data_IF_873194897329
#
_entry.id   IF_873194897329
#
_cell.length_a   1.000
_cell.length_b   1.000
_cell.length_c   1.000
_cell.angle_alpha   90.00
_cell.angle_beta   90.00
_cell.angle_gamma   90.00
#
_symmetry.space_group_name_H-M   'P 1'
#
loop_
_entity.id
_entity.type
_entity.pdbx_description
1 polymer ?
#
# COMPACT_ATOMS: atom_id res chain seq x y z
N UNK A 1 -30.74 14.22 16.80
CA UNK A 1 -29.39 14.20 17.85
C UNK A 1 -28.20 13.37 17.49
N UNK A 2 -27.37 14.09 16.32
CA UNK A 2 -25.89 13.38 15.95
C UNK A 2 -25.08 14.13 16.81
N UNK A 3 -24.57 13.29 17.84
CA UNK A 3 -23.72 13.66 19.01
C UNK A 3 -22.64 13.70 17.91
N UNK A 4 -21.27 14.01 17.86
CA UNK A 4 -20.24 14.60 17.23
C UNK A 4 -19.35 13.86 18.21
N UNK A 5 -19.16 12.31 17.73
CA UNK A 5 -18.20 11.73 18.69
C UNK A 5 -16.80 12.23 18.44
N UNK A 6 -15.68 12.47 19.35
CA UNK A 6 -14.18 12.67 18.97
C UNK A 6 -13.62 11.19 18.35
N UNK A 7 -12.44 11.07 17.97
CA UNK A 7 -12.21 9.88 17.48
C UNK A 7 -11.87 9.05 18.19
N UNK A 8 -11.40 9.80 19.62
CA UNK A 8 -11.02 8.56 21.03
C UNK A 8 -12.40 8.30 21.38
N UNK A 9 -13.60 8.65 21.54
CA UNK A 9 -14.80 8.63 21.54
C UNK A 9 -15.45 7.02 20.49
N UNK A 10 -15.02 7.14 19.66
CA UNK A 10 -15.22 6.28 18.65
C UNK A 10 -13.77 5.09 18.80
N UNK A 11 -13.05 5.13 18.98
CA UNK A 11 -11.99 4.57 19.44
C UNK A 11 -11.75 3.63 20.60
N UNK A 12 -12.87 4.43 21.81
CA UNK A 12 -13.09 3.71 23.38
C UNK A 12 -14.25 2.92 23.12
N UNK A 13 -15.07 2.61 21.67
CA UNK A 13 -16.20 1.79 21.36
C UNK A 13 -15.90 0.56 20.39
N UNK A 14 -14.50 0.31 19.92
CA UNK A 14 -14.08 -0.58 18.95
C UNK A 14 -12.87 -1.38 19.85
N UNK A 15 -13.65 -2.83 20.42
CA UNK A 15 -12.60 -3.56 20.87
C UNK A 15 -11.37 -3.81 20.70
N UNK A 16 -10.39 -3.17 20.76
CA UNK A 16 -8.90 -3.42 20.84
C UNK A 16 -8.25 -2.34 19.45
N UNK A 17 -8.89 -1.06 19.49
CA UNK A 17 -8.47 0.21 19.18
C UNK A 17 -8.14 0.56 20.26
N UNK A 18 -7.15 1.79 20.07
CA UNK A 18 -6.51 2.38 21.25
C UNK A 18 -6.24 3.49 19.96
N UNK A 19 -6.67 5.19 20.54
CA UNK A 19 -6.37 6.06 20.16
C UNK A 19 -5.73 6.52 21.73
N UNK A 20 -4.73 7.85 21.05
CA UNK A 20 -3.93 8.91 21.91
C UNK A 20 -4.84 9.58 21.24
N UNK A 21 -5.08 11.04 22.07
CA UNK A 21 -5.49 12.45 21.98
C UNK A 21 -4.89 13.35 21.41
N UNK A 22 -4.51 13.28 20.18
CA UNK A 22 -3.93 14.07 19.89
C UNK A 22 -4.21 15.82 20.16
N UNK A 23 -3.92 16.94 19.41
CA UNK A 23 -4.48 18.16 19.83
C UNK A 23 -5.37 18.39 18.59
N UNK A 24 -6.31 18.77 18.05
CA UNK A 24 -6.56 19.26 16.63
C UNK A 24 -5.93 20.86 16.55
N UNK A 25 -4.52 20.25 15.84
CA UNK A 25 -3.93 21.07 15.49
C UNK A 25 -4.41 20.96 13.71
N UNK A 26 -4.40 21.74 12.95
CA UNK A 26 -3.91 21.77 11.62
C UNK A 26 -3.01 20.80 11.54
N UNK A 27 -3.31 19.75 9.93
CA UNK A 27 -1.56 18.83 10.34
C UNK A 27 -0.69 20.11 9.69
N UNK A 28 -0.30 20.54 10.60
CA UNK A 28 1.49 20.84 9.92
C UNK A 28 2.22 19.33 10.41
N UNK A 29 2.38 19.09 9.02
CA UNK A 29 3.11 17.80 9.33
C UNK A 29 4.45 18.15 9.43
N UNK A 30 5.09 18.84 10.69
CA UNK A 30 6.20 18.86 10.86
C UNK A 30 6.91 17.66 10.53
N UNK A 31 7.92 17.11 10.15
CA UNK A 31 7.84 15.89 9.03
C UNK A 31 9.00 15.45 9.88
N UNK A 32 8.37 14.38 10.83
CA UNK A 32 9.44 13.26 11.27
C UNK A 32 9.69 12.28 10.72
N UNK A 33 10.82 12.52 10.12
CA UNK A 33 11.73 10.91 9.81
C UNK A 33 11.17 9.77 10.58
N UNK A 34 11.28 8.60 9.55
CA UNK A 34 10.54 7.40 10.41
C UNK A 34 12.06 7.25 11.25
N UNK A 35 13.40 7.05 10.84
CA UNK A 35 14.25 6.68 11.99
C UNK A 35 14.65 7.67 13.23
N UNK A 36 14.07 8.56 13.21
CA UNK A 36 13.67 9.52 14.85
C UNK A 36 12.61 8.86 15.50
N UNK A 37 11.91 7.78 14.97
CA UNK A 37 10.64 7.89 15.44
C UNK A 37 10.66 6.26 16.21
N UNK A 38 10.81 5.97 17.28
CA UNK A 38 10.75 4.63 18.68
C UNK A 38 10.06 3.37 17.21
N UNK A 39 11.04 2.39 17.15
CA UNK A 39 9.94 1.21 16.75
C UNK A 39 8.72 0.93 17.65
N UNK A 40 7.53 0.99 17.35
CA UNK A 40 6.24 0.84 17.81
C UNK A 40 5.89 -0.31 18.17
N UNK A 41 6.79 -1.79 17.69
CA UNK A 41 6.74 -2.64 17.97
C UNK A 41 7.34 -3.40 19.20
N UNK A 42 7.22 -2.66 20.61
CA UNK A 42 7.74 -3.38 21.79
C UNK A 42 6.76 -3.92 22.26
N UNK A 43 7.26 -5.04 22.58
CA UNK A 43 6.62 -6.18 23.37
C UNK A 43 5.78 -5.74 24.60
N UNK A 44 6.37 -4.95 25.31
CA UNK A 44 5.74 -4.30 26.38
C UNK A 44 4.53 -3.17 26.62
N UNK A 45 4.40 -2.89 25.62
CA UNK A 45 3.41 -2.13 24.86
C UNK A 45 2.00 -2.69 24.45
N UNK A 46 2.28 -3.91 23.88
CA UNK A 46 1.30 -4.39 23.78
C UNK A 46 0.71 -4.76 24.54
N UNK A 47 -0.88 -4.72 24.70
CA UNK A 47 -2.44 -5.31 25.09
C UNK A 47 -2.10 -6.86 25.53
N UNK A 48 -2.58 -7.31 26.52
CA UNK A 48 -2.46 -8.61 26.81
C UNK A 48 -3.22 -9.75 25.83
N UNK A 49 -4.40 -8.96 25.25
CA UNK A 49 -5.57 -9.76 23.76
C UNK A 49 -4.20 -9.79 22.76
N UNK A 50 -3.53 -8.74 22.87
CA UNK A 50 -2.49 -9.28 21.78
C UNK A 50 -1.67 -9.99 22.11
N UNK A 51 -1.05 -10.60 22.86
CA UNK A 51 0.24 -11.37 23.33
C UNK A 51 -0.23 -12.70 22.87
N UNK A 52 -1.46 -12.48 23.85
CA UNK A 52 -2.18 -14.25 24.01
C UNK A 52 -2.52 -15.15 22.49
N UNK A 53 -2.64 -13.93 21.30
CA UNK A 53 -3.12 -14.37 19.99
C UNK A 53 -1.74 -13.62 19.08
N UNK A 54 -0.60 -13.73 19.20
CA UNK A 54 0.12 -12.92 18.82
C UNK A 54 0.42 -13.42 16.93
N UNK A 55 0.58 -14.90 16.90
CA UNK A 55 0.64 -15.52 15.87
C UNK A 55 -0.49 -15.60 14.99
N UNK A 56 -1.84 -15.25 15.35
CA UNK A 56 -3.02 -14.76 14.76
C UNK A 56 -3.51 -13.36 14.58
N UNK A 57 -2.33 -12.61 14.65
CA UNK A 57 -2.23 -11.12 14.29
C UNK A 57 -1.27 -10.78 13.18
N UNK A 58 -2.39 -9.65 12.17
CA UNK A 58 -1.15 -8.94 11.17
C UNK A 58 -0.82 -7.37 11.52
N UNK A 59 0.58 -7.67 11.59
CA UNK A 59 1.53 -6.54 12.13
C UNK A 59 1.56 -5.72 10.67
N UNK A 60 1.42 -4.38 11.05
CA UNK A 60 1.57 -3.50 10.18
C UNK A 60 2.65 -2.85 9.82
N UNK A 61 3.37 -3.01 9.26
CA UNK A 61 5.05 -2.50 9.34
C UNK A 61 5.54 -1.20 8.65
N UNK A 62 6.05 -0.36 9.31
CA UNK A 62 6.01 0.82 8.09
C UNK A 62 7.82 0.62 8.10
N UNK A 63 8.24 0.55 6.84
CA UNK A 63 9.71 0.81 6.75
C UNK A 63 10.04 1.99 5.66
N UNK A 64 9.29 2.57 4.95
CA UNK A 64 9.80 4.00 4.79
C UNK A 64 8.13 4.89 4.71
N UNK A 65 9.12 6.23 4.33
CA UNK A 65 7.84 7.56 4.18
C UNK A 65 7.81 7.72 3.18
N UNK A 66 6.86 8.72 2.86
CA UNK A 66 6.09 8.89 1.33
C UNK A 66 6.45 8.81 0.05
N UNK A 67 6.12 8.95 -0.56
CA UNK A 67 6.52 8.51 -2.33
C UNK A 67 6.50 9.59 -3.83
N UNK A 68 7.84 9.60 -3.90
CA UNK A 68 8.19 10.41 -5.30
C UNK A 68 7.00 10.45 -6.06
N UNK A 69 6.30 9.91 -6.40
CA UNK A 69 5.26 10.15 -7.32
C UNK A 69 4.17 10.76 -6.91
N UNK A 70 3.79 11.91 -7.63
CA UNK A 70 2.48 12.85 -7.60
C UNK A 70 1.24 12.83 -7.77
N UNK A 71 0.85 11.71 -7.93
CA UNK A 71 -0.52 11.08 -8.03
C UNK A 71 -1.65 11.72 -7.55
N UNK A 72 -2.71 12.09 -8.18
CA UNK A 72 -3.34 13.06 -7.79
C UNK A 72 -4.55 13.09 -7.07
N UNK A 73 -4.60 11.47 -6.99
CA UNK A 73 -5.69 10.68 -5.86
C UNK A 73 -4.97 10.32 -4.46
N UNK A 74 -3.83 10.84 -4.38
CA UNK A 74 -2.86 9.64 -3.47
C UNK A 74 -2.40 10.48 -2.31
N UNK A 75 -2.23 10.02 -1.17
CA UNK A 75 -1.65 10.81 -0.10
C UNK A 75 -0.37 10.63 0.39
N UNK A 76 0.18 9.56 0.15
CA UNK A 76 1.41 9.12 0.10
C UNK A 76 2.46 10.19 -0.87
N UNK A 77 2.24 10.61 -2.13
CA UNK A 77 2.63 11.90 -2.50
C UNK A 77 2.96 12.88 -2.29
N UNK A 78 2.30 13.84 -1.55
CA UNK A 78 1.74 15.09 -1.47
C UNK A 78 2.23 15.42 -0.29
N UNK A 79 2.84 14.54 0.90
CA UNK A 79 3.75 15.13 2.12
C UNK A 79 4.24 15.45 1.97
N UNK A 80 5.31 14.91 0.88
CA UNK A 80 6.77 14.99 0.89
C UNK A 80 7.38 14.07 -0.29
N UNK A 81 8.61 14.82 -1.20
CA UNK A 81 8.98 14.00 -2.35
C UNK A 81 10.27 13.06 -1.89
N UNK A 82 10.97 13.22 -1.12
CA UNK A 82 12.08 12.49 -0.54
C UNK A 82 10.93 11.54 0.20
N UNK A 83 11.49 9.89 -0.39
CA UNK A 83 11.41 9.14 0.45
C UNK A 83 12.17 8.84 1.72
N UNK A 84 11.91 8.83 2.85
CA UNK A 84 12.62 8.55 4.02
C UNK A 84 12.42 7.11 4.92
N UNK A 85 13.33 6.15 4.62
CA UNK A 85 13.26 4.87 4.91
C UNK A 85 14.25 4.63 5.91
N UNK A 86 14.12 3.46 7.02
CA UNK A 86 14.85 2.64 7.98
C UNK A 86 16.01 1.82 7.13
N UNK A 87 16.96 2.04 7.52
CA UNK A 87 17.95 0.76 6.94
C UNK A 87 17.75 -0.62 6.70
N UNK A 88 18.07 -1.47 5.58
CA UNK A 88 18.06 -2.78 5.79
C UNK A 88 18.07 -3.34 7.11
N UNK A 89 18.96 -2.93 8.21
CA UNK A 89 19.69 -3.94 9.17
C UNK A 89 18.70 -3.51 10.62
N UNK A 90 17.88 -2.04 10.31
CA UNK A 90 16.81 -2.33 11.50
C UNK A 90 15.27 -2.79 10.86
N UNK A 91 15.19 -2.62 9.74
CA UNK A 91 13.88 -3.58 9.03
C UNK A 91 14.28 -5.20 9.79
N UNK A 92 15.46 -6.03 9.17
CA UNK A 92 15.75 -7.36 9.62
C UNK A 92 15.40 -7.32 11.08
N UNK A 93 16.23 -6.46 12.20
CA UNK A 93 16.58 -6.62 13.23
C UNK A 93 14.41 -6.77 13.95
N UNK A 94 14.46 -5.65 13.14
CA UNK A 94 12.34 -5.50 13.89
C UNK A 94 11.54 -6.85 13.43
N UNK A 95 12.13 -7.13 12.37
CA UNK A 95 11.64 -8.60 11.97
C UNK A 95 11.83 -9.80 13.23
N UNK A 96 12.73 -9.82 13.26
CA UNK A 96 13.34 -11.04 13.97
C UNK A 96 12.81 -10.89 15.02
N UNK A 97 12.72 -9.33 16.05
CA UNK A 97 11.83 -9.37 17.28
C UNK A 97 10.74 -9.90 17.11
N UNK A 98 10.49 -9.26 15.92
CA UNK A 98 8.48 -9.71 15.99
C UNK A 98 8.19 -11.13 15.59
N UNK A 99 9.18 -12.08 15.35
CA UNK A 99 9.29 -13.30 15.09
C UNK A 99 9.04 -13.86 16.25
N UNK A 100 10.41 -13.47 16.85
CA UNK A 100 10.77 -14.35 18.31
C UNK A 100 9.54 -13.83 19.16
N UNK A 101 9.04 -12.67 19.32
CA UNK A 101 7.78 -12.72 20.19
C UNK A 101 6.57 -13.41 19.78
N UNK A 102 6.62 -14.33 18.81
CA UNK A 102 5.67 -14.91 18.23
C UNK A 102 4.69 -14.74 17.08
N UNK A 103 5.13 -13.45 16.34
CA UNK A 103 4.31 -12.70 15.32
C UNK A 103 5.03 -13.48 13.84
N UNK A 104 4.10 -13.70 13.23
CA UNK A 104 3.54 -14.65 11.48
C UNK A 104 3.11 -14.05 10.37
N UNK A 105 2.27 -13.25 11.14
CA UNK A 105 1.42 -12.60 9.69
C UNK A 105 2.02 -10.76 9.79
N UNK A 106 2.57 -10.47 8.17
CA UNK A 106 3.02 -9.03 8.40
C UNK A 106 2.40 -8.25 7.19
N UNK A 107 2.20 -7.29 7.47
CA UNK A 107 1.55 -6.04 6.03
C UNK A 107 2.31 -4.91 6.07
N UNK A 108 3.14 -4.91 4.90
CA UNK A 108 3.95 -3.85 4.67
C UNK A 108 2.78 -2.66 4.83
N UNK A 109 3.09 -1.22 5.59
CA UNK A 109 2.71 -0.07 5.66
C UNK A 109 2.82 0.74 4.55
N UNK A 110 3.79 0.42 3.66
CA UNK A 110 4.62 1.24 2.92
C UNK A 110 3.72 1.34 1.52
N UNK A 111 3.82 2.72 0.91
CA UNK A 111 3.36 2.86 -0.40
C UNK A 111 3.02 1.87 -1.33
N UNK A 112 4.58 1.18 -1.24
CA UNK A 112 4.50 -0.13 -2.34
C UNK A 112 6.01 -0.09 -2.28
N UNK A 113 6.83 -1.51 -2.44
CA UNK A 113 7.83 -1.67 -2.57
C UNK A 113 8.81 -1.69 -3.50
N UNK A 114 10.46 -1.45 -3.72
CA UNK A 114 11.22 -1.03 -4.83
C UNK A 114 11.47 0.03 -5.04
N UNK A 115 10.55 0.96 -4.09
CA UNK A 115 11.70 2.52 -4.21
C UNK A 115 12.90 2.67 -3.89
N UNK A 116 13.19 2.03 -3.05
CA UNK A 116 14.72 1.65 -2.31
C UNK A 116 14.91 0.27 -2.70
N UNK A 117 15.50 0.20 -4.10
CA UNK A 117 15.35 -1.08 -5.13
C UNK A 117 16.42 -1.82 -4.04
N UNK A 118 17.55 -1.56 -4.08
CA UNK A 118 18.90 -2.33 -2.91
C UNK A 118 18.61 -2.88 -1.98
N UNK A 119 18.05 -1.77 -1.15
CA UNK A 119 17.77 -2.40 0.60
C UNK A 119 16.25 -2.85 0.28
N UNK A 120 15.25 -3.01 -0.60
CA UNK A 120 14.43 -3.37 -0.56
C UNK A 120 14.81 -5.30 -1.07
N UNK A 121 15.78 -5.39 -2.35
CA UNK A 121 16.06 -6.44 -2.21
C UNK A 121 16.71 -7.25 -0.90
N UNK A 122 17.80 -6.31 -0.65
CA UNK A 122 18.42 -7.22 0.60
C UNK A 122 17.85 -7.52 2.00
N UNK A 123 16.29 -6.97 2.27
CA UNK A 123 15.58 -7.34 2.95
C UNK A 123 14.82 -8.86 2.56
N UNK A 124 14.09 -8.81 0.98
CA UNK A 124 13.39 -9.79 1.17
C UNK A 124 14.43 -11.09 0.86
N UNK A 125 16.01 -10.98 0.16
CA UNK A 125 17.07 -12.23 0.27
C UNK A 125 16.85 -12.77 1.98
N UNK A 126 16.98 -11.22 2.63
CA UNK A 126 17.23 -11.87 3.91
C UNK A 126 16.16 -13.18 4.73
N UNK A 127 14.58 -13.02 3.94
CA UNK A 127 13.80 -13.63 4.52
C UNK A 127 13.97 -14.66 4.05
N UNK A 128 14.51 -14.86 2.72
CA UNK A 128 15.01 -16.31 1.74
C UNK A 128 16.36 -16.83 2.74
N UNK A 129 17.23 -16.05 2.83
CA UNK A 129 18.39 -17.20 4.02
C UNK A 129 17.38 -17.74 5.47
N UNK A 130 16.69 -16.61 5.91
CA UNK A 130 16.38 -17.12 7.22
C UNK A 130 15.02 -18.34 7.02
N UNK A 131 14.52 -18.32 5.50
CA UNK A 131 13.86 -19.69 5.44
C UNK A 131 12.63 -19.61 6.30
N UNK A 132 11.86 -17.83 6.45
CA UNK A 132 10.59 -17.53 7.06
C UNK A 132 9.58 -18.57 7.42
N UNK A 133 9.71 -19.78 6.16
CA UNK A 133 8.46 -20.43 5.66
C UNK A 133 8.47 -21.31 6.63
N UNK A 134 9.73 -21.99 7.42
CA UNK A 134 9.58 -22.87 7.97
C UNK A 134 9.40 -22.48 9.54
N UNK A 135 9.34 -21.22 9.45
CA UNK A 135 8.37 -20.33 11.14
C UNK A 135 6.96 -20.58 10.96
N UNK A 136 6.56 -20.34 9.24
CA UNK A 136 5.19 -20.08 9.40
C UNK A 136 4.64 -18.36 8.65
N UNK A 137 6.02 -17.78 8.36
CA UNK A 137 5.44 -16.55 7.99
C UNK A 137 5.17 -16.09 6.57
N UNK A 138 4.00 -14.91 6.84
CA UNK A 138 3.31 -14.73 5.73
C UNK A 138 3.32 -12.81 5.18
N UNK A 139 4.09 -12.42 4.84
CA UNK A 139 3.84 -10.82 4.04
C UNK A 139 3.03 -10.82 3.17
N UNK A 140 2.64 -9.42 3.11
CA UNK A 140 1.61 -8.80 2.38
C UNK A 140 1.92 -7.69 1.91
N UNK A 141 2.29 -6.87 0.88
CA UNK A 141 2.87 -5.60 0.57
C UNK A 141 2.12 -5.01 -0.85
N UNK A 142 2.15 -4.02 -1.33
CA UNK A 142 1.77 -3.34 -2.94
C UNK A 142 3.58 -3.20 -3.14
N UNK A 143 3.58 -3.51 -4.58
CA UNK A 143 4.67 -3.33 -5.12
C UNK A 143 4.38 -2.38 -6.75
N UNK A 144 5.24 -1.32 -7.07
CA UNK A 144 5.40 -0.51 -8.05
C UNK A 144 5.57 -1.89 -9.07
N UNK A 145 4.96 -1.47 -10.71
CA UNK A 145 5.60 -2.33 -11.30
C UNK A 145 6.90 -1.70 -11.96
N UNK A 146 7.01 -0.52 -11.83
CA UNK A 146 8.01 0.26 -12.70
C UNK A 146 9.55 0.14 -12.34
N UNK A 147 9.48 -0.57 -10.78
CA UNK A 147 10.55 -1.07 -10.13
C UNK A 147 10.98 -2.64 -10.41
N UNK A 148 10.40 -3.24 -11.08
CA UNK A 148 10.56 -4.86 -10.97
C UNK A 148 11.27 -5.23 -12.01
N UNK A 149 12.12 -6.18 -12.04
CA UNK A 149 12.89 -6.89 -12.78
C UNK A 149 13.33 -8.36 -12.49
N UNK A 150 14.36 -8.81 -13.51
CA UNK A 150 14.55 -10.33 -13.18
C UNK A 150 14.90 -11.06 -11.84
N UNK A 151 15.59 -9.91 -11.07
CA UNK A 151 16.20 -10.42 -9.74
C UNK A 151 15.04 -10.08 -8.76
N UNK A 152 14.22 -9.33 -8.98
CA UNK A 152 12.68 -9.17 -7.81
C UNK A 152 11.97 -10.24 -8.58
N UNK A 153 11.74 -10.80 -9.30
CA UNK A 153 11.21 -12.21 -10.34
C UNK A 153 11.49 -13.72 -9.53
N UNK A 154 13.19 -13.91 -9.58
CA UNK A 154 13.38 -14.88 -8.76
C UNK A 154 13.30 -14.77 -7.50
N UNK A 155 13.38 -13.36 -6.58
CA UNK A 155 13.00 -13.51 -5.04
C UNK A 155 11.51 -13.65 -5.27
N UNK A 156 10.40 -13.47 -5.82
CA UNK A 156 9.00 -13.56 -5.49
C UNK A 156 9.27 -14.55 -5.82
N UNK A 157 9.72 -15.44 -6.83
CA UNK A 157 9.05 -17.15 -7.18
C UNK A 157 9.51 -17.67 -6.07
N UNK A 158 10.73 -17.44 -5.42
CA UNK A 158 11.00 -18.44 -4.26
C UNK A 158 9.96 -17.99 -2.72
N UNK A 159 9.76 -17.05 -2.52
CA UNK A 159 8.59 -16.48 -1.61
C UNK A 159 7.36 -16.89 -2.32
N UNK A 160 6.69 -17.01 -3.58
CA UNK A 160 5.50 -17.56 -3.52
C UNK A 160 5.61 -19.12 -3.49
N UNK A 161 6.53 -20.16 -4.52
CA UNK A 161 6.58 -21.47 -4.31
C UNK A 161 6.41 -21.62 -2.88
N UNK A 162 7.02 -20.97 -1.98
CA UNK A 162 7.02 -21.51 0.01
C UNK A 162 5.89 -20.56 0.31
N UNK A 163 5.14 -20.16 -0.03
CA UNK A 163 3.42 -19.60 0.25
C UNK A 163 3.71 -18.47 1.45
N UNK A 164 5.10 -18.21 1.39
CA UNK A 164 5.52 -16.58 2.12
C UNK A 164 5.03 -15.10 1.66
N UNK A 165 4.85 -15.22 0.24
CA UNK A 165 4.11 -14.33 -0.76
C UNK A 165 2.95 -14.61 -1.21
N UNK A 166 2.15 -14.64 -1.68
CA UNK A 166 0.32 -14.61 -1.90
C UNK A 166 0.46 -14.50 -3.32
N UNK A 167 0.55 -13.03 -4.36
CA UNK A 167 0.80 -12.58 -5.35
C UNK A 167 1.14 -11.51 -5.58
N UNK A 168 1.71 -11.01 -6.66
CA UNK A 168 1.98 -9.39 -6.64
C UNK A 168 1.12 -8.75 -6.75
N UNK A 169 0.32 -7.60 -6.73
CA UNK A 169 -0.92 -6.55 -6.59
C UNK A 169 0.01 -5.64 -6.96
N UNK A 170 -0.64 -5.77 -8.69
CA UNK A 170 -0.22 -4.58 -9.75
C UNK A 170 -1.27 -3.79 -9.90
N UNK A 171 -0.95 -1.50 -9.73
CA UNK A 171 -1.29 -0.87 -9.53
C UNK A 171 -1.39 0.13 -11.26
N UNK A 172 -2.02 -0.61 -12.02
CA UNK A 172 -2.27 0.80 -13.58
C UNK A 172 -3.31 1.28 -13.35
N UNK A 173 -4.33 1.21 -12.80
CA UNK A 173 -5.03 2.36 -11.96
C UNK A 173 -6.17 2.66 -13.39
N UNK A 174 -5.99 2.81 -14.42
CA UNK A 174 -6.49 2.83 -15.75
C UNK A 174 -5.71 2.95 -17.29
N UNK A 175 -6.37 2.54 -18.64
CA UNK A 175 -5.77 2.56 -19.51
C UNK A 175 -6.51 4.05 -20.22
N UNK A 176 -7.52 4.38 -19.79
CA UNK A 176 -7.72 5.58 -20.56
C UNK A 176 -6.61 6.93 -20.79
N UNK A 177 -6.67 7.06 -21.92
CA UNK A 177 -5.32 7.80 -22.23
C UNK A 177 -5.70 9.43 -21.95
N UNK A 178 -7.17 9.89 -21.80
CA UNK A 178 -7.17 11.16 -21.17
C UNK A 178 -7.47 11.52 -19.54
N UNK A 179 -7.52 10.63 -19.39
CA UNK A 179 -7.51 10.19 -17.62
C UNK A 179 -5.83 10.22 -17.03
N UNK A 180 -4.92 10.00 -18.18
CA UNK A 180 -3.28 9.50 -17.56
C UNK A 180 -2.79 10.64 -17.11
N UNK A 181 -3.41 11.50 -17.77
CA UNK A 181 -2.83 13.22 -17.59
C UNK A 181 -2.93 13.40 -16.23
N UNK A 182 -4.32 13.34 -16.59
CA UNK A 182 -4.94 13.78 -14.62
C UNK A 182 -4.73 13.07 -13.67
N UNK A 183 -4.70 12.07 -14.00
CA UNK A 183 -3.96 11.00 -12.56
C UNK A 183 -2.67 11.49 -12.30
N UNK A 184 -1.81 12.43 -13.25
CA UNK A 184 -0.29 12.40 -12.31
C UNK A 184 0.91 11.27 -12.01
N UNK A 185 0.11 9.68 -12.76
CA UNK A 185 1.26 8.79 -11.97
C UNK A 185 1.86 8.48 -13.10
N UNK A 186 3.21 8.13 -13.08
CA UNK A 186 3.55 8.44 -14.52
C UNK A 186 3.91 6.82 -14.84
N UNK A 187 3.32 6.94 -15.71
CA UNK A 187 2.66 5.10 -16.65
C UNK A 187 3.53 5.25 -18.28
N UNK A 188 3.84 4.09 -18.78
CA UNK A 188 4.40 3.65 -19.71
C UNK A 188 4.31 2.59 -20.14
N UNK A 189 3.01 2.19 -21.36
CA UNK A 189 2.81 0.98 -21.53
C UNK A 189 3.60 0.31 -22.24
N UNK A 190 4.16 0.36 -22.53
CA UNK A 190 5.62 -0.51 -23.83
C UNK A 190 5.96 -1.10 -22.48
N UNK A 191 6.67 -0.26 -21.53
CA UNK A 191 7.44 -1.01 -20.42
C UNK A 191 6.55 -1.84 -19.69
N UNK A 192 5.23 -1.40 -19.52
CA UNK A 192 4.15 -2.03 -18.91
C UNK A 192 4.07 -3.54 -19.37
N UNK A 193 3.97 -3.38 -20.49
CA UNK A 193 3.68 -4.74 -21.40
C UNK A 193 5.15 -5.87 -21.20
N UNK A 194 6.70 -5.20 -21.32
CA UNK A 194 7.30 -5.47 -20.98
C UNK A 194 7.85 -6.65 -19.41
N UNK A 195 7.46 -5.69 -18.71
CA UNK A 195 7.09 -5.89 -17.44
C UNK A 195 5.78 -7.38 -17.03
N UNK A 196 5.30 -6.89 -17.78
CA UNK A 196 3.84 -8.07 -17.49
C UNK A 196 4.32 -9.53 -18.36
N UNK A 197 5.39 -9.36 -19.55
CA UNK A 197 5.48 -10.30 -19.73
C UNK A 197 6.71 -11.29 -19.40
N UNK A 198 7.63 -10.35 -18.70
CA UNK A 198 8.65 -10.99 -17.77
C UNK A 198 8.16 -11.81 -16.72
N UNK A 199 6.53 -10.89 -16.12
CA UNK A 199 5.95 -11.71 -14.39
C UNK A 199 5.26 -13.08 -15.20
N UNK A 200 4.87 -12.98 -16.27
CA UNK A 200 4.65 -14.27 -16.96
C UNK A 200 5.25 -15.08 -17.41
N UNK A 201 6.43 -15.15 -17.72
CA UNK A 201 7.24 -15.77 -17.47
C UNK A 201 7.62 -16.57 -16.89
N UNK A 202 8.03 -15.60 -15.43
CA UNK A 202 8.09 -16.87 -13.96
C UNK A 202 6.91 -17.08 -13.56
N UNK A 203 5.84 -17.28 -14.21
CA UNK A 203 4.90 -18.04 -13.94
C UNK A 203 4.48 -17.34 -12.11
N UNK A 204 4.56 -16.02 -12.04
CA UNK A 204 4.47 -15.12 -10.94
C UNK A 204 2.79 -14.79 -10.87
N UNK A 205 1.61 -15.11 -9.65
CA UNK A 205 0.24 -14.67 -9.90
C UNK A 205 0.66 -13.22 -9.35
N UNK A 206 -0.78 -12.62 -10.39
CA UNK A 206 -0.85 -11.04 -10.38
C UNK A 206 -2.07 -10.81 -10.40
N UNK A 207 -2.83 -9.53 -9.37
CA UNK A 207 -3.77 -9.04 -9.57
C UNK A 207 -3.26 -7.54 -10.77
N UNK A 208 -4.33 -7.02 -11.38
CA UNK A 208 -4.40 -5.95 -11.83
C UNK A 208 -5.18 -4.97 -11.37
N UNK A 209 -4.84 -3.60 -10.51
CA UNK A 209 -6.02 -3.04 -10.04
C UNK A 209 -6.05 -1.83 -11.02
N UNK A 210 -7.40 -1.33 -11.09
CA UNK A 210 -7.54 -0.10 -11.69
C UNK A 210 -8.83 0.80 -10.61
N UNK A 211 -8.50 2.42 -10.82
CA UNK A 211 -9.70 3.44 -9.88
C UNK A 211 -10.37 3.31 -10.97
N UNK A 212 -12.21 3.35 -10.22
CA UNK A 212 -13.34 4.12 -11.43
C UNK A 212 -13.18 5.06 -10.75
N UNK A 213 -13.57 6.16 -11.99
CA UNK A 213 -14.05 7.35 -12.08
C UNK A 213 -12.80 8.88 -11.66
N UNK A 214 -11.96 8.27 -11.98
CA UNK A 214 -10.66 9.57 -11.98
C UNK A 214 -11.16 10.09 -12.97
N UNK A 215 -11.06 11.22 -12.74
CA UNK A 215 -10.95 13.15 -13.44
C UNK A 215 -10.36 12.27 -14.67
N UNK A 216 -11.47 12.77 -16.21
CA UNK A 216 -11.74 12.83 -17.44
C UNK A 216 -12.15 11.47 -17.58
N UNK A 217 -12.40 10.37 -17.12
CA UNK A 217 -12.83 8.96 -17.43
C UNK A 217 -14.26 9.29 -17.16
N UNK A 218 -14.71 8.00 -18.33
CA UNK A 218 -16.19 7.59 -18.77
C UNK A 218 -16.68 6.38 -18.93
N UNK A 219 -17.49 5.87 -19.37
CA UNK A 219 -18.52 4.91 -19.38
C UNK A 219 -17.22 4.32 -20.35
N UNK A 220 -16.91 4.48 -21.66
CA UNK A 220 -16.17 3.90 -22.54
C UNK A 220 -14.87 3.44 -22.25
N UNK A 221 -14.41 4.78 -21.97
CA UNK A 221 -12.37 4.74 -21.37
C UNK A 221 -12.60 3.76 -20.01
N UNK A 222 -13.67 3.86 -19.65
CA UNK A 222 -13.75 2.75 -18.40
C UNK A 222 -13.97 1.28 -18.75
N UNK A 223 -14.34 1.12 -19.83
CA UNK A 223 -14.77 -0.19 -20.42
C UNK A 223 -13.46 -0.43 -21.50
N UNK A 224 -12.82 0.68 -22.16
CA UNK A 224 -11.30 0.06 -22.52
C UNK A 224 -10.48 -0.50 -21.43
N UNK A 225 -10.19 0.17 -20.72
CA UNK A 225 -9.62 -0.08 -19.16
C UNK A 225 -9.89 -1.47 -19.12
N UNK A 226 -10.86 -1.84 -18.64
CA UNK A 226 -11.29 -3.02 -18.02
C UNK A 226 -10.86 -4.18 -19.41
N UNK A 227 -11.23 -4.26 -20.71
CA UNK A 227 -10.95 -4.77 -21.87
C UNK A 227 -9.08 -4.70 -22.14
N UNK A 228 -8.49 -4.04 -21.39
CA UNK A 228 -7.47 -3.90 -21.76
C UNK A 228 -6.50 -4.46 -20.40
N UNK A 229 -6.96 -4.68 -19.48
CA UNK A 229 -6.91 -5.62 -18.25
C UNK A 229 -6.75 -6.94 -18.39
N UNK A 230 -7.88 -6.99 -19.06
CA UNK A 230 -8.03 -8.66 -19.49
C UNK A 230 -7.10 -9.39 -20.56
N UNK A 231 -6.74 -8.76 -21.67
CA UNK A 231 -5.06 -8.95 -22.09
C UNK A 231 -4.24 -9.72 -21.44
N UNK A 232 -4.30 -8.70 -20.32
CA UNK A 232 -2.59 -9.56 -19.63
C UNK A 232 -3.39 -10.88 -18.36
N UNK A 233 -4.87 -11.63 -18.78
CA UNK A 233 -5.53 -12.43 -17.95
C UNK A 233 -4.71 -12.20 -16.60
N UNK A 234 -4.94 -11.68 -15.87
CA UNK A 234 -4.47 -11.38 -14.42
C UNK A 234 -5.41 -12.95 -13.31
N UNK A 235 -4.92 -13.51 -13.01
CA UNK A 235 -5.41 -14.17 -11.10
C UNK A 235 -6.85 -13.83 -10.87
N UNK A 236 -6.78 -12.28 -10.90
CA UNK A 236 -7.54 -11.45 -10.04
C UNK A 236 -7.77 -10.26 -10.82
N UNK A 237 -8.87 -9.09 -10.81
CA UNK A 237 -8.68 -8.17 -11.15
C UNK A 237 -9.49 -6.84 -10.05
N UNK A 238 -9.02 -6.04 -9.64
CA UNK A 238 -9.62 -5.43 -8.86
C UNK A 238 -10.44 -3.83 -9.23
N UNK A 239 -11.46 -3.29 -8.79
CA UNK A 239 -11.44 -1.76 -9.06
C UNK A 239 -12.16 -1.24 -7.46
N UNK A 240 -11.11 -0.30 -7.64
CA UNK A 240 -11.34 0.79 -6.11
C UNK A 240 -12.40 2.19 -6.78
N UNK A 241 -13.28 2.84 -5.92
CA UNK A 241 -13.63 3.68 -6.32
C UNK A 241 -12.81 4.61 -5.93
N UNK A 242 -12.95 6.00 -7.16
CA UNK A 242 -12.03 6.83 -6.89
C UNK A 242 -12.97 7.80 -5.63
N UNK A 243 -12.10 8.13 -4.22
CA UNK A 243 -11.90 8.16 -3.17
C UNK A 243 -11.37 10.02 -3.22
N UNK A 244 -12.01 10.91 -3.14
CA UNK A 244 -11.41 12.16 -2.70
C UNK A 244 -10.64 12.22 -1.54
N UNK A 245 -9.51 11.80 -1.15
CA UNK A 245 -8.74 11.91 0.41
C UNK A 245 -8.27 13.47 0.46
N UNK A 246 -8.46 14.08 1.87
CA UNK A 246 -8.54 15.58 2.30
C UNK A 246 -6.54 15.75 1.84
N UNK A 247 -6.25 16.75 1.64
CA UNK A 247 -4.97 17.46 1.22
C UNK A 247 -4.15 16.87 -0.25
N UNK A 248 -5.13 15.88 -0.71
CA UNK A 248 -5.09 15.98 -2.42
C UNK A 248 -4.73 16.80 -2.85
N UNK A 249 -4.09 16.48 -4.47
CA UNK A 249 -4.29 17.34 -5.99
C UNK A 249 -5.72 17.18 -5.95
N UNK A 250 -6.76 15.97 -6.05
CA UNK A 250 -7.50 16.12 -6.31
C UNK A 250 -8.92 16.62 -5.40
N UNK A 251 -8.62 16.84 -4.31
CA UNK A 251 -8.96 17.47 -2.84
C UNK A 251 -8.84 19.40 -2.89
N UNK A 252 -7.62 19.82 -3.15
CA UNK A 252 -7.37 21.29 -3.86
C UNK A 252 -7.48 21.84 -4.77
N UNK A 253 -7.73 20.88 -5.51
CA UNK A 253 -8.12 21.39 -7.31
C UNK A 253 -9.33 21.08 -7.85
N UNK A 254 -10.65 20.63 -6.90
CA UNK A 254 -11.48 20.12 -7.60
C UNK A 254 -12.39 20.69 -8.25
N UNK A 255 -12.40 21.84 -8.53
CA UNK A 255 -12.84 22.78 -9.79
C UNK A 255 -12.46 22.50 -10.77
N UNK A 256 -10.84 22.21 -11.10
CA UNK A 256 -10.05 22.40 -12.03
C UNK A 256 -10.77 20.77 -12.76
N UNK A 257 -10.65 19.73 -11.64
CA UNK A 257 -11.27 18.59 -12.14
C UNK A 257 -12.47 17.70 -12.30
N UNK A 258 -13.48 19.00 -12.20
CA UNK A 258 -14.78 18.95 -12.36
C UNK A 258 -15.15 18.15 -11.04
N UNK A 259 -14.58 17.90 -9.77
CA UNK A 259 -15.25 16.90 -9.01
C UNK A 259 -15.83 17.67 -8.67
N UNK A 260 -17.26 17.00 -7.92
CA UNK A 260 -18.77 17.01 -7.14
C UNK A 260 -18.28 15.79 -6.07
N UNK A 261 -18.11 16.33 -4.88
CA UNK A 261 -18.42 15.02 -4.11
C UNK A 261 -19.43 15.34 -3.15
N UNK A 262 -19.69 13.90 -2.26
CA UNK A 262 -21.03 14.17 -1.64
C UNK A 262 -19.61 13.46 -0.63
N UNK A 263 -20.47 13.31 0.65
CA UNK A 263 -19.84 13.33 2.05
C UNK A 263 -20.72 12.18 2.37
N UNK A 264 -19.95 11.37 2.56
CA UNK A 264 -20.30 9.31 2.73
C UNK A 264 -21.91 9.70 3.36
N UNK A 265 -22.91 10.25 3.31
CA UNK A 265 -24.00 9.56 4.07
C UNK A 265 -24.82 8.73 2.78
N UNK A 266 -24.34 8.44 1.80
CA UNK A 266 -25.31 7.41 0.70
C UNK A 266 -25.80 6.14 1.64
N UNK A 267 -26.18 6.07 2.57
CA UNK A 267 -26.98 4.88 3.19
C UNK A 267 -28.06 5.21 4.17
N UNK A 268 -28.38 6.61 3.88
CA UNK A 268 -29.40 7.88 4.06
C UNK A 268 -30.44 8.16 2.93
N UNK A 269 -31.33 6.99 3.15
CA UNK A 269 -32.35 6.26 2.19
C UNK A 269 -32.89 7.73 1.04
N UNK A 270 -32.92 7.34 0.05
CA UNK A 270 -34.12 8.36 -0.93
C UNK A 270 -34.40 7.43 -2.07
#
# INVERSE_FOLDING_TARGET
YKKKYSNREIAEQINGVWSIETPEKKLDFDFVPLNEIPNPHVYDWFPQTLKDQISERVFLVETYRNCPFQCGYCLWGQAENKINGLSAETVKTTFDSLIEMGARHFKFADAGLGLMKKRDKEIFRYFIEKKVWEIGVHLRTYYFWQILDEEWCEIFKILIDKKVVGQLDIGIQTFNPETLDAMKRPTNFIKFDQIMTMIQKWELPYSIDLILGLPGDNLEGWKHSVREVMKYKPQRYQSFLCSILPGTEYDLNRKKYGIKTVHGSLMDDD
#
